data_IF_977810722306
#
_entry.id   IF_977810722306
#
_cell.length_a   1.000
_cell.length_b   1.000
_cell.length_c   1.000
_cell.angle_alpha   90.00
_cell.angle_beta   90.00
_cell.angle_gamma   90.00
#
_symmetry.space_group_name_H-M   'P 1'
#
loop_
_entity.id
_entity.type
_entity.pdbx_description
1 polymer ?
2 non-polymer ?
3 non-polymer ?
4 water ?
#
# COMPACT_ATOMS: atom_id res chain seq x y z
N UNK A 10 -11.82 12.03 -20.06
CA UNK A 10 -10.90 11.92 -21.22
C UNK A 10 -10.70 10.44 -21.50
N UNK A 11 -11.53 9.96 -22.41
CA UNK A 11 -11.48 8.54 -22.83
C UNK A 11 -10.65 8.43 -24.09
N UNK A 12 -9.89 7.37 -24.17
CA UNK A 12 -9.02 7.08 -25.32
C UNK A 12 -9.83 6.13 -26.24
N UNK A 13 -9.56 6.24 -27.52
CA UNK A 13 -10.25 5.41 -28.52
C UNK A 13 -9.97 3.94 -28.29
N UNK A 14 -11.03 3.17 -28.36
CA UNK A 14 -11.01 1.73 -28.17
C UNK A 14 -10.16 1.08 -29.27
N UNK A 15 -9.23 0.26 -28.83
CA UNK A 15 -8.33 -0.46 -29.78
C UNK A 15 -9.20 -1.49 -30.51
N UNK A 16 -8.74 -1.84 -31.70
CA UNK A 16 -9.49 -2.79 -32.54
C UNK A 16 -9.85 -4.06 -31.81
N UNK A 17 -8.93 -4.61 -31.03
CA UNK A 17 -9.14 -5.89 -30.37
C UNK A 17 -10.08 -5.94 -29.22
N UNK A 18 -10.58 -4.83 -28.72
CA UNK A 18 -11.46 -4.81 -27.53
C UNK A 18 -12.93 -4.92 -27.91
N UNK A 19 -13.57 -6.03 -27.54
CA UNK A 19 -15.03 -6.16 -27.74
C UNK A 19 -15.72 -5.09 -26.91
N UNK A 20 -16.60 -4.34 -27.55
CA UNK A 20 -17.31 -3.24 -26.92
C UNK A 20 -18.14 -3.60 -25.71
N UNK A 21 -18.46 -4.88 -25.54
CA UNK A 21 -19.23 -5.42 -24.46
C UNK A 21 -18.31 -5.56 -23.21
N UNK A 22 -17.02 -5.52 -23.48
CA UNK A 22 -16.03 -5.62 -22.36
C UNK A 22 -15.63 -4.25 -21.89
N UNK A 23 -16.16 -3.17 -22.37
CA UNK A 23 -15.84 -1.82 -21.94
C UNK A 23 -16.64 -1.48 -20.66
N UNK A 24 -15.86 -0.90 -19.79
CA UNK A 24 -16.38 -0.43 -18.44
C UNK A 24 -15.35 0.65 -18.07
N UNK A 25 -15.77 1.90 -18.21
CA UNK A 25 -14.91 3.06 -17.99
C UNK A 25 -14.68 3.43 -16.53
N UNK A 26 -13.90 2.68 -15.88
CA UNK A 26 -13.45 2.87 -14.48
C UNK A 26 -12.13 3.70 -14.52
N UNK A 27 -12.12 4.76 -13.75
CA UNK A 27 -11.01 5.68 -13.56
C UNK A 27 -10.44 5.41 -12.14
N UNK A 28 -9.34 4.71 -12.10
CA UNK A 28 -8.72 4.26 -10.86
C UNK A 28 -8.26 5.46 -10.00
N UNK A 29 -8.14 6.62 -10.58
CA UNK A 29 -7.80 7.84 -9.90
C UNK A 29 -8.96 8.70 -9.44
N UNK A 30 -10.11 8.43 -10.00
CA UNK A 30 -11.30 9.18 -9.60
C UNK A 30 -12.53 8.34 -9.96
N UNK A 31 -12.66 7.29 -9.20
CA UNK A 31 -13.83 6.39 -9.33
C UNK A 31 -15.06 7.17 -8.91
N UNK A 32 -16.22 6.68 -9.37
CA UNK A 32 -17.48 7.33 -9.22
C UNK A 32 -18.10 7.50 -7.89
N UNK A 33 -18.31 6.47 -7.09
CA UNK A 33 -19.00 6.80 -5.79
C UNK A 33 -17.94 6.82 -4.69
N UNK A 34 -16.97 7.71 -4.92
CA UNK A 34 -15.85 7.88 -4.01
C UNK A 34 -16.34 8.39 -2.68
N UNK A 35 -17.43 9.11 -2.70
CA UNK A 35 -18.12 9.61 -1.51
C UNK A 35 -18.41 8.50 -0.51
N UNK A 36 -18.81 7.34 -1.02
CA UNK A 36 -19.23 6.19 -0.18
C UNK A 36 -18.08 5.49 0.56
N UNK A 37 -16.89 5.78 0.08
CA UNK A 37 -15.69 5.02 0.55
C UNK A 37 -14.96 4.47 -0.66
N UNK A 38 -13.63 4.36 -0.50
CA UNK A 38 -12.76 3.92 -1.59
C UNK A 38 -12.92 2.47 -1.95
N UNK A 39 -12.98 1.56 -1.01
CA UNK A 39 -13.16 0.18 -1.16
C UNK A 39 -14.55 -0.01 -1.86
N UNK A 40 -15.52 0.74 -1.40
CA UNK A 40 -16.90 0.68 -1.96
C UNK A 40 -16.97 1.15 -3.39
N UNK A 41 -16.16 2.14 -3.75
CA UNK A 41 -16.02 2.71 -5.06
C UNK A 41 -15.44 1.72 -6.04
N UNK A 42 -14.43 1.00 -5.72
CA UNK A 42 -13.81 -0.08 -6.47
C UNK A 42 -14.69 -1.33 -6.61
N UNK A 43 -15.40 -1.71 -5.60
CA UNK A 43 -16.30 -2.83 -5.53
C UNK A 43 -17.40 -2.78 -6.58
N UNK A 44 -17.66 -1.65 -7.19
CA UNK A 44 -18.59 -1.51 -8.31
C UNK A 44 -18.19 -2.48 -9.44
N UNK A 45 -16.95 -2.72 -9.63
CA UNK A 45 -16.31 -3.62 -10.54
C UNK A 45 -16.74 -5.07 -10.35
N UNK A 46 -17.28 -5.34 -9.17
CA UNK A 46 -17.66 -6.73 -8.87
C UNK A 46 -19.16 -6.99 -8.89
N UNK A 47 -19.90 -6.00 -9.33
CA UNK A 47 -21.36 -6.17 -9.49
C UNK A 47 -21.62 -7.21 -10.59
N UNK A 48 -22.84 -7.74 -10.56
CA UNK A 48 -23.33 -8.72 -11.55
C UNK A 48 -23.27 -8.18 -12.97
N UNK A 49 -23.45 -6.93 -13.20
CA UNK A 49 -23.43 -6.30 -14.52
C UNK A 49 -22.03 -6.22 -15.13
N UNK A 50 -21.01 -6.46 -14.34
CA UNK A 50 -19.62 -6.31 -14.82
C UNK A 50 -18.97 -7.64 -15.13
N UNK A 51 -18.43 -7.77 -16.33
CA UNK A 51 -17.63 -8.93 -16.74
C UNK A 51 -16.36 -9.02 -15.84
N UNK A 52 -15.82 -10.21 -15.77
CA UNK A 52 -14.69 -10.61 -15.00
C UNK A 52 -13.43 -9.81 -15.38
N UNK A 53 -13.34 -9.52 -16.63
CA UNK A 53 -12.26 -8.83 -17.29
C UNK A 53 -12.80 -7.77 -18.19
N UNK A 54 -12.54 -6.54 -17.89
CA UNK A 54 -13.03 -5.36 -18.52
C UNK A 54 -11.89 -4.52 -19.04
N UNK A 55 -12.22 -3.63 -19.95
CA UNK A 55 -11.40 -2.66 -20.59
C UNK A 55 -11.93 -1.26 -20.22
N UNK A 56 -11.02 -0.43 -19.72
CA UNK A 56 -11.45 0.95 -19.41
C UNK A 56 -10.74 1.82 -20.40
N UNK A 57 -11.39 2.88 -20.82
CA UNK A 57 -10.74 3.81 -21.77
C UNK A 57 -10.11 4.95 -21.01
N UNK A 58 -10.22 4.87 -19.67
CA UNK A 58 -9.64 5.97 -18.85
C UNK A 58 -8.14 5.69 -18.74
N UNK A 59 -7.41 6.78 -18.40
CA UNK A 59 -5.97 6.63 -18.10
C UNK A 59 -5.27 5.94 -19.26
N UNK A 60 -5.74 6.24 -20.47
CA UNK A 60 -5.19 5.78 -21.72
C UNK A 60 -5.63 4.47 -22.29
N UNK A 61 -6.47 3.71 -21.65
CA UNK A 61 -6.97 2.43 -21.97
C UNK A 61 -6.16 1.29 -21.38
N UNK A 62 -6.78 0.39 -20.68
CA UNK A 62 -6.12 -0.74 -20.01
C UNK A 62 -7.21 -1.72 -19.58
N UNK A 63 -6.83 -2.95 -19.35
CA UNK A 63 -7.63 -4.00 -18.78
C UNK A 63 -7.66 -3.89 -17.23
N UNK A 64 -8.68 -4.50 -16.65
CA UNK A 64 -8.84 -4.64 -15.22
C UNK A 64 -9.40 -6.04 -14.97
N UNK A 65 -8.75 -6.84 -14.19
CA UNK A 65 -9.19 -8.12 -13.70
C UNK A 65 -10.01 -7.85 -12.43
N UNK A 66 -11.24 -8.32 -12.35
CA UNK A 66 -12.15 -7.98 -11.29
C UNK A 66 -12.31 -8.98 -10.18
N UNK A 67 -11.80 -10.16 -10.36
CA UNK A 67 -12.01 -11.30 -9.50
C UNK A 67 -10.71 -11.89 -8.98
N UNK A 68 -10.79 -12.27 -7.74
CA UNK A 68 -9.65 -12.84 -7.01
C UNK A 68 -8.93 -13.91 -7.74
N UNK A 69 -9.72 -14.79 -8.41
CA UNK A 69 -9.14 -15.92 -9.16
C UNK A 69 -8.29 -15.40 -10.31
N UNK A 70 -8.77 -14.43 -11.06
CA UNK A 70 -8.00 -13.88 -12.18
C UNK A 70 -6.78 -13.12 -11.73
N UNK A 71 -6.95 -12.32 -10.68
CA UNK A 71 -5.88 -11.51 -10.10
C UNK A 71 -4.70 -12.39 -9.68
N UNK A 72 -4.96 -13.46 -9.00
CA UNK A 72 -4.00 -14.42 -8.54
C UNK A 72 -3.31 -15.18 -9.66
N UNK A 73 -4.10 -15.62 -10.63
CA UNK A 73 -3.53 -16.30 -11.79
C UNK A 73 -2.58 -15.38 -12.54
N UNK A 74 -3.00 -14.19 -12.80
CA UNK A 74 -2.19 -13.22 -13.53
C UNK A 74 -0.87 -12.95 -12.75
N UNK A 75 -0.96 -12.91 -11.45
CA UNK A 75 0.12 -12.66 -10.54
C UNK A 75 1.16 -13.76 -10.48
N UNK A 76 0.70 -14.98 -10.64
CA UNK A 76 1.47 -16.18 -10.72
C UNK A 76 2.22 -16.35 -12.02
N UNK A 77 1.63 -16.03 -13.12
CA UNK A 77 2.04 -16.03 -14.48
C UNK A 77 3.03 -15.04 -15.02
N UNK A 78 4.13 -14.73 -14.43
CA UNK A 78 5.08 -13.70 -14.90
C UNK A 78 5.54 -13.80 -16.32
N UNK A 79 5.38 -14.99 -16.90
CA UNK A 79 5.76 -15.22 -18.32
C UNK A 79 4.95 -14.35 -19.24
N UNK A 80 3.62 -14.29 -18.99
CA UNK A 80 2.70 -13.46 -19.80
C UNK A 80 2.52 -12.09 -19.25
N UNK A 81 2.43 -12.06 -17.91
CA UNK A 81 2.18 -10.76 -17.21
C UNK A 81 3.45 -10.27 -16.55
N UNK A 82 4.13 -9.37 -17.17
CA UNK A 82 5.40 -8.80 -16.76
C UNK A 82 5.32 -7.54 -15.93
N UNK A 83 6.29 -7.56 -14.97
CA UNK A 83 6.39 -6.40 -14.02
C UNK A 83 7.14 -5.25 -14.67
N UNK A 84 7.59 -5.41 -15.92
CA UNK A 84 8.32 -4.34 -16.60
C UNK A 84 7.63 -2.99 -16.50
N UNK A 85 6.32 -3.01 -16.65
CA UNK A 85 5.52 -1.71 -16.66
C UNK A 85 4.32 -2.01 -15.77
N UNK A 86 4.53 -1.79 -14.46
CA UNK A 86 3.56 -2.17 -13.44
C UNK A 86 2.56 -1.13 -13.09
N UNK A 87 2.76 0.08 -13.53
CA UNK A 87 1.88 1.20 -13.19
C UNK A 87 1.14 1.68 -14.43
N UNK A 88 -0.03 2.16 -14.15
CA UNK A 88 -0.93 2.82 -15.12
C UNK A 88 -0.99 4.25 -14.62
N UNK A 89 -0.90 5.26 -15.44
CA UNK A 89 -0.82 5.19 -16.90
C UNK A 89 0.59 4.78 -17.34
N UNK A 90 0.69 4.36 -18.57
CA UNK A 90 1.89 3.83 -19.19
C UNK A 90 3.13 4.66 -18.94
N UNK A 91 3.09 5.95 -19.05
CA UNK A 91 4.22 6.84 -18.83
C UNK A 91 4.86 6.61 -17.45
N UNK A 92 4.00 6.42 -16.46
CA UNK A 92 4.39 6.16 -15.08
C UNK A 92 5.00 4.75 -14.94
N UNK A 93 4.30 3.79 -15.54
CA UNK A 93 4.78 2.39 -15.52
C UNK A 93 6.13 2.38 -16.27
N UNK A 94 6.20 3.28 -17.25
CA UNK A 94 7.39 3.41 -18.06
C UNK A 94 8.54 4.07 -17.35
N UNK A 95 8.27 5.12 -16.61
CA UNK A 95 9.28 5.90 -15.88
C UNK A 95 9.80 5.18 -14.65
N UNK A 96 9.02 4.20 -14.17
CA UNK A 96 9.43 3.50 -12.99
C UNK A 96 10.20 2.24 -13.31
N UNK A 97 11.34 2.24 -12.63
CA UNK A 97 12.45 1.33 -12.74
C UNK A 97 12.92 0.91 -11.34
N UNK A 98 11.96 0.88 -10.40
CA UNK A 98 12.22 0.43 -9.03
C UNK A 98 12.57 -1.05 -8.98
N UNK A 99 13.45 -1.41 -8.03
CA UNK A 99 13.90 -2.81 -7.88
C UNK A 99 13.42 -3.26 -6.49
N UNK A 100 12.89 -4.45 -6.37
CA UNK A 100 12.77 -5.48 -7.40
C UNK A 100 11.50 -5.51 -8.21
N UNK A 101 10.64 -4.53 -8.05
CA UNK A 101 9.31 -4.45 -8.60
C UNK A 101 9.26 -4.39 -10.11
N UNK A 102 10.20 -3.71 -10.77
CA UNK A 102 10.12 -3.64 -12.24
C UNK A 102 10.79 -4.82 -12.90
N UNK A 103 11.13 -5.86 -12.17
CA UNK A 103 11.77 -7.05 -12.68
C UNK A 103 10.94 -8.33 -12.51
N UNK A 104 11.23 -9.31 -13.39
CA UNK A 104 10.63 -10.63 -13.31
C UNK A 104 11.68 -11.64 -12.84
N UNK A 105 11.21 -12.76 -12.33
CA UNK A 105 12.10 -13.88 -12.00
C UNK A 105 12.69 -14.34 -13.34
N UNK A 106 13.91 -14.85 -13.34
CA UNK A 106 14.73 -15.20 -12.18
C UNK A 106 15.52 -14.04 -11.60
N UNK A 107 15.67 -13.00 -12.38
CA UNK A 107 16.41 -11.80 -12.07
C UNK A 107 16.04 -11.14 -10.75
N UNK A 108 14.75 -11.02 -10.55
CA UNK A 108 14.11 -10.48 -9.34
C UNK A 108 14.66 -11.05 -8.04
N UNK A 109 14.86 -12.34 -7.97
CA UNK A 109 15.24 -13.11 -6.79
C UNK A 109 16.48 -12.66 -6.04
N UNK A 110 17.49 -12.22 -6.76
CA UNK A 110 18.78 -11.80 -6.20
C UNK A 110 18.56 -10.49 -5.43
N UNK A 111 17.87 -9.61 -6.15
CA UNK A 111 17.56 -8.28 -5.57
C UNK A 111 16.67 -8.42 -4.36
N UNK A 112 15.68 -9.33 -4.47
CA UNK A 112 14.72 -9.53 -3.36
C UNK A 112 15.39 -10.00 -2.07
N UNK A 113 16.25 -10.95 -2.24
CA UNK A 113 17.07 -11.58 -1.21
C UNK A 113 17.81 -10.48 -0.39
N UNK A 114 18.30 -9.47 -1.11
CA UNK A 114 18.96 -8.33 -0.48
C UNK A 114 18.00 -7.42 0.27
N UNK A 115 16.91 -7.04 -0.39
CA UNK A 115 15.89 -6.18 0.23
C UNK A 115 15.31 -6.79 1.49
N UNK A 116 15.21 -8.10 1.54
CA UNK A 116 14.76 -8.91 2.65
C UNK A 116 15.73 -8.81 3.83
N UNK A 117 17.00 -8.63 3.52
CA UNK A 117 18.05 -8.44 4.52
C UNK A 117 17.70 -7.22 5.39
N UNK A 118 17.22 -6.19 4.72
CA UNK A 118 16.89 -4.92 5.27
C UNK A 118 15.57 -4.72 5.96
N UNK A 119 14.50 -5.38 5.56
CA UNK A 119 13.16 -5.24 6.07
C UNK A 119 12.55 -6.43 6.76
N UNK A 120 13.14 -7.58 6.53
CA UNK A 120 12.71 -8.88 6.98
C UNK A 120 12.36 -9.02 8.43
N UNK A 121 11.90 -10.23 8.76
CA UNK A 121 11.53 -10.68 10.09
C UNK A 121 12.51 -10.24 11.20
N UNK A 122 13.76 -10.64 11.05
CA UNK A 122 14.82 -10.38 12.01
C UNK A 122 15.07 -8.93 12.34
N UNK A 123 14.79 -8.05 11.44
CA UNK A 123 14.83 -6.60 11.58
C UNK A 123 13.66 -6.06 12.38
N UNK A 124 12.48 -6.59 12.12
CA UNK A 124 11.28 -6.19 12.87
C UNK A 124 11.45 -6.56 14.35
N UNK A 125 11.99 -7.76 14.53
CA UNK A 125 12.27 -8.36 15.81
C UNK A 125 13.21 -7.47 16.63
N UNK A 126 14.20 -6.98 15.98
CA UNK A 126 15.21 -6.09 16.56
C UNK A 126 14.61 -4.72 16.85
N UNK A 127 13.66 -4.27 16.03
CA UNK A 127 13.04 -2.98 16.12
C UNK A 127 11.80 -2.92 16.99
N UNK A 128 11.41 -4.01 17.55
CA UNK A 128 10.14 -4.12 18.24
C UNK A 128 9.96 -3.18 19.39
N UNK A 129 11.01 -3.07 20.22
CA UNK A 129 11.01 -2.15 21.34
C UNK A 129 10.86 -0.72 20.89
N UNK A 130 11.49 -0.28 19.81
CA UNK A 130 11.30 1.12 19.39
C UNK A 130 9.85 1.34 18.88
N UNK A 131 9.33 0.34 18.21
CA UNK A 131 7.97 0.48 17.62
C UNK A 131 6.99 0.72 18.77
N UNK A 132 7.14 -0.10 19.77
CA UNK A 132 6.28 -0.04 20.99
C UNK A 132 6.49 1.29 21.69
N UNK A 133 7.74 1.66 21.87
CA UNK A 133 8.12 2.91 22.52
C UNK A 133 7.50 4.12 21.83
N UNK A 134 7.64 4.22 20.53
CA UNK A 134 7.10 5.34 19.78
C UNK A 134 5.56 5.39 19.79
N UNK A 135 4.95 4.25 19.72
CA UNK A 135 3.45 4.18 19.69
C UNK A 135 2.93 4.73 21.02
N UNK A 136 3.47 4.16 22.07
CA UNK A 136 3.06 4.53 23.45
C UNK A 136 3.24 6.02 23.70
N UNK A 137 4.41 6.51 23.30
CA UNK A 137 4.77 7.93 23.47
C UNK A 137 3.84 8.86 22.73
N UNK A 138 3.57 8.48 21.50
CA UNK A 138 2.69 9.26 20.60
C UNK A 138 1.25 9.29 21.15
N UNK A 139 0.78 8.14 21.54
CA UNK A 139 -0.62 8.00 22.06
C UNK A 139 -0.76 8.77 23.38
N UNK A 140 0.14 8.48 24.32
CA UNK A 140 0.14 9.15 25.63
C UNK A 140 0.12 10.65 25.46
N UNK A 141 0.82 11.16 24.49
CA UNK A 141 0.90 12.58 24.19
C UNK A 141 -0.40 13.17 23.67
N UNK A 142 -1.15 12.34 22.93
CA UNK A 142 -2.46 12.75 22.40
C UNK A 142 -3.59 12.65 23.41
N UNK A 143 -3.54 11.65 24.25
CA UNK A 143 -4.56 11.25 25.18
C UNK A 143 -5.31 12.32 25.90
N UNK A 144 -4.63 13.23 26.59
CA UNK A 144 -5.29 14.28 27.38
C UNK A 144 -5.95 15.36 26.59
N UNK A 145 -5.68 15.45 25.31
CA UNK A 145 -6.21 16.44 24.38
C UNK A 145 -7.68 16.26 24.00
N UNK A 146 -8.20 15.05 24.05
CA UNK A 146 -9.57 14.78 23.64
C UNK A 146 -9.82 15.05 22.16
N UNK A 147 -8.80 15.21 21.35
CA UNK A 147 -8.93 15.45 19.92
C UNK A 147 -7.62 15.46 19.15
N UNK A 148 -7.64 14.77 17.99
CA UNK A 148 -6.51 14.93 17.04
C UNK A 148 -7.06 15.01 15.60
N UNK A 149 -6.20 15.00 14.65
CA UNK A 149 -6.07 14.76 13.30
C UNK A 149 -5.43 13.40 13.08
N UNK A 150 -5.92 12.27 13.44
CA UNK A 150 -5.25 10.99 13.33
C UNK A 150 -4.30 10.89 12.15
N UNK A 151 -4.66 11.50 11.00
CA UNK A 151 -3.79 11.38 9.86
C UNK A 151 -2.46 12.09 10.05
N UNK A 152 -2.49 13.36 10.45
CA UNK A 152 -1.27 14.11 10.71
C UNK A 152 -0.64 13.78 12.05
N UNK A 153 -1.40 13.54 13.07
CA UNK A 153 -1.01 13.28 14.44
C UNK A 153 -0.48 11.91 14.75
N UNK A 154 -0.82 10.88 14.04
CA UNK A 154 -0.35 9.52 14.40
C UNK A 154 0.01 8.70 13.17
N UNK A 155 -0.98 8.59 12.29
CA UNK A 155 -0.81 7.73 11.09
C UNK A 155 0.42 8.06 10.29
N UNK A 156 0.86 9.29 10.21
CA UNK A 156 2.06 9.74 9.55
C UNK A 156 3.35 9.59 10.31
N UNK A 157 3.47 10.25 11.45
CA UNK A 157 4.66 10.17 12.29
C UNK A 157 5.03 8.77 12.73
N UNK A 158 4.06 7.97 13.15
CA UNK A 158 4.31 6.61 13.63
C UNK A 158 5.15 5.77 12.74
N UNK A 159 4.63 5.40 11.56
CA UNK A 159 5.36 4.55 10.61
C UNK A 159 6.54 5.27 10.01
N UNK A 160 6.38 6.57 9.80
CA UNK A 160 7.41 7.33 9.13
C UNK A 160 8.72 7.41 9.93
N UNK A 161 8.54 7.82 11.18
CA UNK A 161 9.68 7.98 12.07
C UNK A 161 10.37 6.63 12.24
N UNK A 162 9.64 5.55 12.28
CA UNK A 162 10.29 4.23 12.41
C UNK A 162 11.10 3.93 11.16
N UNK A 163 10.61 4.43 10.01
CA UNK A 163 11.29 4.16 8.74
C UNK A 163 12.60 4.99 8.74
N UNK A 164 12.46 6.24 9.10
CA UNK A 164 13.58 7.19 9.09
C UNK A 164 14.70 6.62 9.92
N UNK A 165 14.37 5.97 11.01
CA UNK A 165 15.24 5.36 11.97
C UNK A 165 15.99 4.17 11.41
N UNK A 166 15.23 3.39 10.65
CA UNK A 166 15.72 2.20 9.96
C UNK A 166 16.63 2.57 8.82
N UNK A 167 16.35 3.63 8.11
CA UNK A 167 17.08 4.13 6.97
C UNK A 167 18.18 5.10 7.36
N UNK A 168 18.15 5.56 8.57
CA UNK A 168 19.13 6.50 9.12
C UNK A 168 19.07 7.82 8.38
N UNK A 169 17.87 8.32 8.16
CA UNK A 169 17.68 9.60 7.43
C UNK A 169 17.07 10.57 8.43
N UNK A 170 17.34 11.85 8.24
CA UNK A 170 16.85 12.90 9.13
C UNK A 170 15.36 13.18 9.06
N UNK A 171 14.75 13.27 10.23
CA UNK A 171 13.32 13.55 10.36
C UNK A 171 12.95 14.84 9.66
N UNK A 172 13.94 15.71 9.55
CA UNK A 172 13.82 17.00 8.87
C UNK A 172 13.45 16.82 7.41
N UNK A 173 13.72 15.65 6.87
CA UNK A 173 13.44 15.34 5.45
C UNK A 173 12.00 14.93 5.19
N UNK A 174 11.23 14.54 6.16
CA UNK A 174 9.89 14.04 6.06
C UNK A 174 8.95 14.73 5.11
N UNK A 175 8.68 16.01 5.33
CA UNK A 175 7.73 16.78 4.55
C UNK A 175 8.01 16.77 3.06
N UNK A 176 9.28 16.91 2.71
CA UNK A 176 9.80 16.93 1.36
C UNK A 176 9.66 15.55 0.72
N UNK A 177 10.04 14.54 1.48
CA UNK A 177 10.00 13.18 0.95
C UNK A 177 8.58 12.67 0.74
N UNK A 178 7.76 12.99 1.70
CA UNK A 178 6.36 12.60 1.77
C UNK A 178 5.61 13.19 0.59
N UNK A 179 5.97 14.39 0.20
CA UNK A 179 5.27 15.05 -0.92
C UNK A 179 5.56 14.32 -2.22
N UNK A 180 6.82 14.01 -2.39
CA UNK A 180 7.32 13.33 -3.56
C UNK A 180 6.67 11.94 -3.64
N UNK A 181 6.56 11.32 -2.48
CA UNK A 181 5.96 9.99 -2.40
C UNK A 181 4.48 10.02 -2.81
N UNK A 182 3.77 11.01 -2.34
CA UNK A 182 2.34 11.19 -2.60
C UNK A 182 2.02 11.43 -4.07
N UNK A 183 2.88 12.18 -4.71
CA UNK A 183 2.82 12.46 -6.13
C UNK A 183 2.86 11.19 -6.96
N UNK A 184 3.54 10.20 -6.45
CA UNK A 184 3.77 8.92 -7.16
C UNK A 184 2.57 8.00 -7.14
N UNK A 185 1.92 7.90 -6.00
CA UNK A 185 0.80 6.92 -5.81
C UNK A 185 -0.56 7.56 -6.03
N UNK A 186 -0.60 8.84 -5.71
CA UNK A 186 -1.86 9.60 -5.85
C UNK A 186 -1.58 10.92 -6.53
N UNK A 187 -1.08 10.83 -7.76
CA UNK A 187 -0.73 12.00 -8.59
C UNK A 187 -1.84 13.03 -8.55
N UNK A 188 -1.42 14.25 -8.58
CA UNK A 188 -2.11 15.50 -8.31
C UNK A 188 -2.20 16.40 -9.55
N UNK A 189 -1.19 16.29 -10.38
CA UNK A 189 -1.07 17.05 -11.61
C UNK A 189 0.00 18.13 -11.46
N UNK A 190 0.58 18.25 -10.27
CA UNK A 190 1.57 19.27 -9.97
C UNK A 190 2.96 18.97 -10.53
N UNK A 191 3.22 17.71 -10.78
CA UNK A 191 4.50 17.27 -11.29
C UNK A 191 4.66 16.58 -12.62
N UNK A 192 4.41 15.32 -12.75
CA UNK A 192 4.62 14.32 -13.75
C UNK A 192 5.43 13.20 -13.02
N UNK A 193 5.27 12.01 -13.49
CA UNK A 193 5.84 10.81 -12.88
C UNK A 193 7.37 10.83 -12.89
N UNK A 194 7.91 11.13 -14.05
CA UNK A 194 9.36 11.15 -14.25
C UNK A 194 10.04 12.23 -13.42
N UNK A 195 9.37 13.36 -13.32
CA UNK A 195 9.87 14.54 -12.59
C UNK A 195 9.93 14.24 -11.10
N UNK A 196 8.91 13.58 -10.58
CA UNK A 196 8.79 13.16 -9.21
C UNK A 196 9.90 12.14 -8.90
N UNK A 197 10.05 11.23 -9.85
CA UNK A 197 11.02 10.16 -9.72
C UNK A 197 12.45 10.74 -9.61
N UNK A 198 12.73 11.69 -10.47
CA UNK A 198 14.01 12.36 -10.48
C UNK A 198 14.37 13.14 -9.24
N UNK A 199 13.39 13.82 -8.68
CA UNK A 199 13.57 14.60 -7.46
C UNK A 199 13.92 13.63 -6.32
N UNK A 200 13.22 12.47 -6.27
CA UNK A 200 13.55 11.51 -5.21
C UNK A 200 14.99 11.03 -5.42
N UNK A 201 15.32 10.89 -6.68
CA UNK A 201 16.62 10.38 -7.10
C UNK A 201 17.70 11.38 -6.77
N UNK A 202 17.40 12.65 -6.87
CA UNK A 202 18.31 13.75 -6.55
C UNK A 202 18.71 13.72 -5.08
N UNK A 203 17.77 13.40 -4.25
CA UNK A 203 17.82 13.17 -2.85
C UNK A 203 18.76 12.01 -2.54
N UNK A 204 18.39 10.83 -2.99
CA UNK A 204 19.04 9.58 -2.79
C UNK A 204 20.49 9.51 -3.23
N UNK A 205 20.83 9.91 -4.42
CA UNK A 205 22.20 9.83 -4.95
C UNK A 205 23.33 10.19 -4.02
N UNK A 206 23.38 11.42 -3.54
CA UNK A 206 24.42 11.91 -2.64
C UNK A 206 24.57 11.07 -1.38
N UNK A 207 23.46 10.64 -0.82
CA UNK A 207 23.36 9.82 0.37
C UNK A 207 23.98 8.45 0.13
N UNK A 208 23.59 7.84 -0.97
CA UNK A 208 24.15 6.52 -1.34
C UNK A 208 25.65 6.59 -1.48
N UNK A 209 26.13 7.58 -2.21
CA UNK A 209 27.56 7.77 -2.52
C UNK A 209 28.34 7.74 -1.20
N UNK A 210 27.84 8.53 -0.30
CA UNK A 210 28.28 8.75 1.08
C UNK A 210 28.37 7.43 1.83
N UNK A 211 27.36 6.59 1.72
CA UNK A 211 27.28 5.30 2.40
C UNK A 211 28.06 4.20 1.70
N UNK A 212 28.58 4.44 0.51
CA UNK A 212 29.41 3.40 -0.17
C UNK A 212 30.84 3.56 0.36
N UNK A 213 31.22 4.82 0.53
CA UNK A 213 32.52 5.24 1.08
C UNK A 213 32.60 4.89 2.57
N UNK A 214 31.60 5.38 3.28
CA UNK A 214 31.53 5.22 4.76
C UNK A 214 30.21 4.61 5.19
N UNK A 215 30.19 3.28 5.18
CA UNK A 215 29.02 2.51 5.56
C UNK A 215 28.63 2.69 7.02
N UNK A 216 27.33 2.54 7.21
CA UNK A 216 26.67 2.53 8.52
C UNK A 216 26.05 1.13 8.68
N UNK A 217 25.09 1.10 9.57
CA UNK A 217 24.36 -0.11 9.94
C UNK A 217 22.89 0.07 9.51
N UNK A 218 22.60 1.23 8.96
CA UNK A 218 21.28 1.60 8.43
C UNK A 218 20.95 0.78 7.16
N UNK A 219 19.69 0.76 6.80
CA UNK A 219 19.23 0.01 5.63
C UNK A 219 19.88 0.46 4.33
N UNK A 220 20.13 1.74 4.20
CA UNK A 220 20.69 2.33 2.99
C UNK A 220 22.14 1.91 2.79
N UNK A 221 22.89 1.87 3.88
CA UNK A 221 24.27 1.40 3.92
C UNK A 221 24.34 -0.07 3.51
N UNK A 222 23.42 -0.86 4.02
CA UNK A 222 23.40 -2.30 3.74
C UNK A 222 23.07 -2.55 2.25
N UNK A 223 22.13 -1.79 1.73
CA UNK A 223 21.73 -1.88 0.31
C UNK A 223 22.83 -1.36 -0.60
N UNK A 224 23.37 -0.20 -0.30
CA UNK A 224 24.43 0.43 -1.10
C UNK A 224 25.67 -0.43 -1.21
N UNK A 225 25.88 -1.29 -0.21
CA UNK A 225 27.06 -2.13 -0.09
C UNK A 225 26.84 -3.61 -0.26
N UNK A 226 25.70 -4.05 -0.75
CA UNK A 226 25.35 -5.46 -0.86
C UNK A 226 25.87 -6.15 -2.10
N UNK A 227 25.75 -7.46 -2.07
CA UNK A 227 26.13 -8.40 -3.12
C UNK A 227 24.87 -8.93 -3.82
N UNK A 228 24.96 -8.99 -5.11
CA UNK A 228 23.88 -9.52 -5.97
C UNK A 228 24.50 -10.34 -7.10
N UNK A 229 24.26 -11.63 -7.04
CA UNK A 229 24.78 -12.60 -8.01
C UNK A 229 26.32 -12.56 -8.00
N UNK A 230 26.84 -12.65 -6.78
CA UNK A 230 28.24 -12.71 -6.45
C UNK A 230 29.05 -11.45 -6.59
N UNK A 231 28.51 -10.47 -7.24
CA UNK A 231 29.19 -9.17 -7.51
C UNK A 231 28.50 -8.11 -6.69
N UNK A 232 29.13 -6.95 -6.58
CA UNK A 232 28.57 -5.83 -5.81
C UNK A 232 27.49 -5.10 -6.59
N UNK A 233 26.47 -4.65 -5.89
CA UNK A 233 25.38 -3.86 -6.53
C UNK A 233 25.99 -2.59 -7.13
N UNK A 234 25.41 -2.08 -8.19
CA UNK A 234 25.83 -0.81 -8.76
C UNK A 234 25.13 0.31 -7.96
N UNK A 235 25.56 1.51 -8.25
CA UNK A 235 25.04 2.72 -7.59
C UNK A 235 23.59 2.98 -8.03
N UNK A 236 23.39 2.70 -9.29
CA UNK A 236 22.11 2.86 -10.00
C UNK A 236 21.08 1.87 -9.41
N UNK A 237 21.53 0.65 -9.19
CA UNK A 237 20.74 -0.40 -8.59
C UNK A 237 20.37 -0.11 -7.14
N UNK A 238 21.35 0.48 -6.41
CA UNK A 238 21.06 0.81 -4.99
C UNK A 238 20.03 1.95 -4.99
N UNK A 239 20.21 2.86 -5.93
CA UNK A 239 19.31 4.02 -6.02
C UNK A 239 17.87 3.55 -6.23
N UNK A 240 17.70 2.66 -7.18
CA UNK A 240 16.47 2.00 -7.57
C UNK A 240 15.83 1.14 -6.53
N UNK A 241 16.52 0.42 -5.68
CA UNK A 241 15.95 -0.29 -4.56
C UNK A 241 15.48 0.71 -3.47
N UNK A 242 16.40 1.62 -3.15
CA UNK A 242 16.12 2.58 -2.07
C UNK A 242 14.91 3.41 -2.37
N UNK A 243 14.71 3.67 -3.66
CA UNK A 243 13.54 4.46 -4.09
C UNK A 243 12.25 3.70 -3.69
N UNK A 244 12.24 2.42 -3.93
CA UNK A 244 11.09 1.58 -3.54
C UNK A 244 10.84 1.56 -2.04
N UNK A 245 11.94 1.32 -1.32
CA UNK A 245 11.92 1.24 0.14
C UNK A 245 11.29 2.50 0.73
N UNK A 246 11.61 3.63 0.20
CA UNK A 246 11.18 4.95 0.61
C UNK A 246 9.68 5.14 0.48
N UNK A 247 9.18 4.72 -0.67
CA UNK A 247 7.74 4.76 -0.97
C UNK A 247 7.00 3.80 -0.06
N UNK A 248 7.55 2.61 0.15
CA UNK A 248 6.88 1.60 0.97
C UNK A 248 6.77 2.13 2.39
N UNK A 249 7.92 2.65 2.87
CA UNK A 249 8.02 3.16 4.24
C UNK A 249 7.13 4.34 4.52
N UNK A 250 7.00 5.27 3.62
CA UNK A 250 6.28 6.49 3.68
C UNK A 250 4.81 6.56 3.36
N UNK A 251 4.40 5.77 2.37
CA UNK A 251 3.04 5.78 1.90
C UNK A 251 2.13 4.72 2.39
N UNK A 252 2.41 3.48 2.48
CA UNK A 252 1.51 2.40 2.83
C UNK A 252 0.89 2.27 4.15
N UNK A 253 1.59 2.02 5.22
CA UNK A 253 1.16 1.82 6.56
C UNK A 253 0.38 3.04 7.05
N UNK A 254 0.86 4.15 6.55
CA UNK A 254 0.29 5.46 6.83
C UNK A 254 -1.18 5.54 6.48
N UNK A 255 -1.51 5.08 5.27
CA UNK A 255 -2.90 5.08 4.76
C UNK A 255 -3.71 3.99 5.38
N UNK A 256 -3.15 2.81 5.53
CA UNK A 256 -3.84 1.70 6.13
C UNK A 256 -4.41 2.01 7.52
N UNK A 257 -3.61 2.63 8.38
CA UNK A 257 -4.02 2.89 9.78
C UNK A 257 -5.21 3.83 9.82
N UNK A 258 -5.22 4.84 8.98
CA UNK A 258 -6.36 5.73 8.82
C UNK A 258 -7.64 5.01 8.47
N UNK A 259 -7.66 4.06 7.53
CA UNK A 259 -8.94 3.37 7.22
C UNK A 259 -9.41 2.60 8.44
N UNK A 260 -8.44 1.94 9.06
CA UNK A 260 -8.68 1.06 10.21
C UNK A 260 -9.20 1.83 11.39
N UNK A 261 -8.58 2.99 11.62
CA UNK A 261 -9.01 3.88 12.71
C UNK A 261 -10.38 4.48 12.47
N UNK A 262 -10.64 4.82 11.21
CA UNK A 262 -11.96 5.39 10.84
C UNK A 262 -13.03 4.38 11.15
N UNK A 263 -12.81 3.13 10.81
CA UNK A 263 -13.66 2.01 11.08
C UNK A 263 -13.87 1.84 12.58
N UNK A 264 -12.77 1.83 13.35
CA UNK A 264 -12.89 1.60 14.79
C UNK A 264 -13.67 2.71 15.47
N UNK A 265 -13.41 3.93 15.07
CA UNK A 265 -14.08 5.13 15.51
C UNK A 265 -15.60 5.02 15.28
N UNK A 266 -16.00 4.30 14.26
CA UNK A 266 -17.45 4.08 13.98
C UNK A 266 -18.01 2.81 14.53
N UNK A 267 -17.29 1.88 15.02
CA UNK A 267 -17.81 0.59 15.51
C UNK A 267 -17.43 0.21 16.89
N UNK A 268 -18.20 0.71 17.88
CA UNK A 268 -17.96 0.47 19.30
C UNK A 268 -17.76 -0.98 19.65
N UNK A 269 -18.60 -1.80 19.01
CA UNK A 269 -18.64 -3.24 19.28
C UNK A 269 -17.36 -3.92 18.86
N UNK A 270 -16.73 -3.42 17.83
CA UNK A 270 -15.45 -4.02 17.37
C UNK A 270 -14.32 -3.64 18.33
N UNK A 271 -14.43 -2.43 18.83
CA UNK A 271 -13.45 -1.93 19.83
C UNK A 271 -13.45 -2.82 21.08
N UNK A 272 -14.63 -3.07 21.58
CA UNK A 272 -14.88 -3.84 22.78
C UNK A 272 -14.35 -5.24 22.69
N UNK A 273 -14.62 -5.80 21.53
CA UNK A 273 -14.22 -7.18 21.24
C UNK A 273 -12.74 -7.37 21.43
N UNK A 274 -11.98 -6.40 21.01
CA UNK A 274 -10.51 -6.40 21.04
C UNK A 274 -10.02 -6.13 22.48
N UNK A 275 -10.77 -5.28 23.16
CA UNK A 275 -10.50 -4.98 24.56
C UNK A 275 -10.65 -6.19 25.45
N UNK A 276 -11.74 -6.94 25.27
CA UNK A 276 -11.97 -8.11 26.09
C UNK A 276 -11.27 -9.38 25.74
N UNK A 277 -11.00 -9.54 24.46
CA UNK A 277 -10.46 -10.80 23.94
C UNK A 277 -9.29 -10.48 23.04
N UNK A 278 -8.23 -9.99 23.67
CA UNK A 278 -7.00 -9.58 23.00
C UNK A 278 -6.39 -10.64 22.13
N UNK A 279 -6.76 -11.90 22.37
CA UNK A 279 -6.25 -13.04 21.64
C UNK A 279 -6.70 -12.97 20.17
N UNK A 280 -7.63 -12.07 19.92
CA UNK A 280 -8.19 -11.83 18.62
C UNK A 280 -7.45 -10.79 17.83
N UNK A 281 -6.62 -9.97 18.44
CA UNK A 281 -5.89 -8.92 17.74
C UNK A 281 -5.33 -9.31 16.41
N UNK A 282 -4.54 -10.37 16.40
CA UNK A 282 -3.92 -10.90 15.16
C UNK A 282 -4.96 -11.19 14.10
N UNK A 283 -5.98 -11.94 14.44
CA UNK A 283 -7.13 -12.26 13.57
C UNK A 283 -7.83 -11.03 13.03
N UNK A 284 -8.11 -10.06 13.86
CA UNK A 284 -8.70 -8.79 13.53
C UNK A 284 -7.83 -8.02 12.56
N UNK A 285 -6.51 -8.14 12.77
CA UNK A 285 -5.56 -7.39 11.95
C UNK A 285 -5.64 -7.94 10.52
N UNK A 286 -5.80 -9.25 10.39
CA UNK A 286 -5.94 -9.88 9.12
C UNK A 286 -7.25 -9.43 8.44
N UNK A 287 -8.30 -9.37 9.20
CA UNK A 287 -9.63 -9.00 8.68
C UNK A 287 -9.65 -7.62 8.20
N UNK A 288 -9.00 -6.67 8.95
CA UNK A 288 -8.92 -5.28 8.53
C UNK A 288 -8.06 -5.14 7.31
N UNK A 289 -6.96 -5.91 7.24
CA UNK A 289 -6.14 -5.90 6.01
C UNK A 289 -6.99 -6.36 4.79
N UNK A 290 -7.84 -7.36 4.99
CA UNK A 290 -8.79 -7.73 3.87
C UNK A 290 -9.78 -6.61 3.55
N UNK A 291 -10.52 -6.08 4.48
CA UNK A 291 -11.58 -5.11 4.29
C UNK A 291 -11.15 -3.73 3.91
N UNK A 292 -9.96 -3.32 4.41
CA UNK A 292 -9.45 -2.02 4.08
C UNK A 292 -8.18 -2.10 3.24
N UNK A 293 -8.09 -3.15 2.44
CA UNK A 293 -7.07 -3.32 1.39
C UNK A 293 -7.06 -2.05 0.53
N UNK A 294 -5.86 -1.62 0.11
CA UNK A 294 -5.65 -0.34 -0.51
C UNK A 294 -4.67 -0.17 -1.64
N UNK A 295 -4.17 -1.21 -2.21
CA UNK A 295 -3.19 -1.14 -3.29
C UNK A 295 -3.81 -1.69 -4.61
N UNK A 296 -3.44 -0.99 -5.65
CA UNK A 296 -3.83 -1.47 -7.02
C UNK A 296 -2.71 -1.15 -7.96
N UNK A 297 -1.99 -2.17 -8.39
CA UNK A 297 -1.06 -1.97 -9.54
C UNK A 297 -1.41 -3.07 -10.60
N UNK A 298 -0.47 -3.20 -11.57
CA UNK A 298 -0.72 -4.16 -12.66
C UNK A 298 0.53 -4.74 -13.26
N UNK A 299 0.34 -5.27 -14.46
CA UNK A 299 1.32 -5.89 -15.32
C UNK A 299 1.16 -5.56 -16.81
N UNK A 300 2.21 -5.88 -17.56
CA UNK A 300 2.23 -5.65 -19.03
C UNK A 300 2.30 -6.96 -19.77
N UNK A 301 1.52 -7.05 -20.84
CA UNK A 301 1.52 -8.30 -21.65
C UNK A 301 2.81 -8.32 -22.48
N UNK A 302 3.46 -9.47 -22.37
CA UNK A 302 4.72 -9.71 -23.12
C UNK A 302 4.40 -10.25 -24.50
N UNK A 303 3.17 -10.75 -24.64
CA UNK A 303 2.72 -11.30 -25.93
C UNK A 303 1.20 -11.40 -26.00
N UNK A 304 0.79 -11.71 -27.24
CA UNK A 304 -0.66 -11.95 -27.50
C UNK A 304 -0.96 -13.19 -26.66
N UNK A 305 -2.05 -13.11 -25.95
CA UNK A 305 -2.36 -14.23 -25.03
C UNK A 305 -3.83 -14.20 -24.73
N UNK A 306 -4.38 -15.39 -24.72
CA UNK A 306 -5.80 -15.62 -24.51
C UNK A 306 -6.01 -16.05 -23.07
N UNK A 307 -6.70 -15.16 -22.38
CA UNK A 307 -6.86 -15.29 -20.91
C UNK A 307 -8.34 -15.31 -20.56
N UNK A 308 -8.78 -16.48 -20.12
CA UNK A 308 -10.18 -16.70 -19.73
C UNK A 308 -11.11 -16.24 -20.84
N UNK A 309 -10.79 -16.62 -22.07
CA UNK A 309 -11.50 -16.30 -23.28
C UNK A 309 -11.35 -14.92 -23.83
N UNK A 310 -10.58 -14.03 -23.20
CA UNK A 310 -10.41 -12.65 -23.72
C UNK A 310 -9.05 -12.63 -24.40
N UNK A 311 -9.00 -12.01 -25.54
CA UNK A 311 -7.76 -11.87 -26.31
C UNK A 311 -6.97 -10.67 -25.86
N UNK A 312 -5.76 -10.95 -25.38
CA UNK A 312 -4.90 -9.84 -24.87
C UNK A 312 -3.79 -9.61 -25.89
N UNK A 313 -3.50 -8.35 -26.17
CA UNK A 313 -2.43 -8.05 -27.13
C UNK A 313 -1.15 -7.66 -26.42
N UNK A 314 -0.04 -8.12 -26.96
CA UNK A 314 1.30 -7.76 -26.43
C UNK A 314 1.33 -6.24 -26.21
N UNK A 315 1.74 -5.81 -25.01
CA UNK A 315 1.87 -4.38 -24.74
C UNK A 315 0.68 -3.73 -24.11
N UNK A 316 -0.37 -4.50 -23.97
CA UNK A 316 -1.59 -4.06 -23.25
C UNK A 316 -1.15 -4.11 -21.75
N UNK A 317 -1.62 -3.11 -21.06
CA UNK A 317 -1.46 -3.15 -19.58
C UNK A 317 -2.78 -3.67 -19.00
N UNK A 318 -2.68 -4.34 -17.90
CA UNK A 318 -3.76 -4.82 -17.10
C UNK A 318 -3.56 -4.47 -15.62
N UNK A 319 -4.58 -3.88 -15.03
CA UNK A 319 -4.66 -3.56 -13.62
C UNK A 319 -5.13 -4.80 -12.89
N UNK A 320 -4.35 -5.26 -11.90
CA UNK A 320 -4.71 -6.46 -11.15
C UNK A 320 -4.82 -6.01 -9.68
N UNK A 321 -5.91 -5.39 -9.32
CA UNK A 321 -6.17 -4.74 -8.05
C UNK A 321 -6.10 -5.64 -6.84
N UNK A 322 -4.91 -5.61 -6.15
CA UNK A 322 -4.74 -6.45 -4.95
C UNK A 322 -5.89 -6.26 -3.95
N UNK A 323 -6.35 -5.05 -3.89
CA UNK A 323 -7.52 -4.63 -3.08
C UNK A 323 -8.77 -5.51 -3.33
N UNK A 324 -9.01 -5.86 -4.58
CA UNK A 324 -10.20 -6.60 -5.01
C UNK A 324 -10.38 -7.99 -4.58
N UNK A 325 -9.35 -8.82 -4.46
CA UNK A 325 -9.43 -10.19 -4.14
C UNK A 325 -10.29 -10.50 -2.92
N UNK A 326 -10.00 -9.77 -1.84
CA UNK A 326 -10.61 -10.06 -0.53
C UNK A 326 -12.03 -9.46 -0.44
N UNK A 327 -12.37 -8.61 -1.37
CA UNK A 327 -13.70 -8.01 -1.46
C UNK A 327 -14.63 -8.81 -2.36
N UNK A 328 -14.04 -9.78 -3.04
CA UNK A 328 -14.74 -10.71 -3.92
C UNK A 328 -15.58 -11.63 -3.05
N UNK A 329 -16.90 -11.59 -3.31
CA UNK A 329 -17.85 -12.49 -2.68
C UNK A 329 -17.57 -13.95 -2.93
N UNK A 330 -16.98 -14.34 -4.04
CA UNK A 330 -16.64 -15.76 -4.27
C UNK A 330 -15.53 -16.19 -3.32
N UNK A 331 -14.89 -15.23 -2.68
CA UNK A 331 -13.72 -15.47 -1.82
C UNK A 331 -14.06 -15.32 -0.33
N UNK A 332 -14.86 -14.29 -0.08
CA UNK A 332 -15.34 -14.02 1.28
C UNK A 332 -16.84 -13.75 1.28
N UNK A 333 -17.57 -14.52 2.07
CA UNK A 333 -19.04 -14.25 2.22
C UNK A 333 -19.15 -12.87 2.86
N UNK A 334 -20.18 -12.12 2.53
CA UNK A 334 -20.47 -10.77 2.98
C UNK A 334 -19.18 -9.95 3.10
N UNK A 335 -18.60 -9.58 1.98
CA UNK A 335 -17.27 -8.98 1.91
C UNK A 335 -17.06 -7.67 2.60
N UNK A 336 -18.10 -6.85 2.61
CA UNK A 336 -18.11 -5.52 3.16
C UNK A 336 -18.29 -5.51 4.67
N UNK A 337 -18.59 -6.62 5.25
CA UNK A 337 -18.79 -6.83 6.68
C UNK A 337 -17.46 -7.29 7.32
N UNK A 338 -17.18 -6.63 8.47
CA UNK A 338 -15.97 -6.87 9.24
C UNK A 338 -16.34 -7.84 10.38
N UNK A 339 -15.73 -8.98 10.30
CA UNK A 339 -15.96 -10.12 11.17
C UNK A 339 -14.60 -10.72 11.56
N UNK A 340 -14.27 -10.45 12.83
CA UNK A 340 -13.03 -10.87 13.43
C UNK A 340 -12.92 -12.35 13.64
N UNK A 341 -14.02 -13.08 13.59
CA UNK A 341 -14.02 -14.52 13.76
C UNK A 341 -14.37 -15.34 12.52
N UNK A 342 -14.05 -14.77 11.37
CA UNK A 342 -14.15 -15.45 10.07
C UNK A 342 -13.25 -16.69 10.11
N UNK A 343 -13.76 -17.78 9.59
CA UNK A 343 -13.00 -19.03 9.55
C UNK A 343 -11.74 -18.88 8.69
N UNK A 344 -11.89 -18.13 7.62
CA UNK A 344 -10.81 -17.93 6.64
C UNK A 344 -10.88 -16.53 6.06
N UNK A 345 -9.87 -15.75 6.30
CA UNK A 345 -9.76 -14.38 5.79
C UNK A 345 -8.81 -14.53 4.58
N UNK A 346 -9.38 -14.36 3.42
CA UNK A 346 -8.72 -14.54 2.13
C UNK A 346 -8.51 -13.18 1.49
N UNK A 347 -7.24 -12.86 1.24
CA UNK A 347 -6.92 -11.55 0.65
C UNK A 347 -5.60 -11.70 -0.10
N UNK A 348 -5.25 -10.69 -0.83
CA UNK A 348 -3.92 -10.58 -1.46
C UNK A 348 -3.47 -9.14 -1.22
N UNK A 349 -3.71 -8.68 0.01
CA UNK A 349 -3.38 -7.25 0.34
C UNK A 349 -1.90 -6.95 0.16
N UNK A 350 -1.05 -7.92 0.45
CA UNK A 350 0.41 -7.77 0.32
C UNK A 350 0.91 -8.33 -0.99
N UNK A 351 -0.03 -8.57 -1.93
CA UNK A 351 0.39 -9.07 -3.26
C UNK A 351 0.21 -10.56 -3.31
N UNK A 352 0.81 -11.12 -4.36
CA UNK A 352 0.71 -12.57 -4.65
C UNK A 352 1.76 -12.85 -5.73
N UNK A 353 2.28 -14.03 -5.67
CA UNK A 353 3.29 -14.53 -6.61
C UNK A 353 4.67 -14.14 -6.08
N UNK A 354 5.60 -13.99 -7.03
CA UNK A 354 7.00 -13.72 -6.60
C UNK A 354 7.22 -12.32 -6.06
N UNK A 355 6.28 -11.40 -6.17
CA UNK A 355 6.43 -10.02 -5.73
C UNK A 355 5.84 -9.73 -4.37
N UNK A 356 5.51 -10.76 -3.64
CA UNK A 356 4.96 -10.69 -2.31
C UNK A 356 5.72 -9.68 -1.42
N UNK A 357 4.94 -8.83 -0.79
CA UNK A 357 5.45 -7.75 0.05
C UNK A 357 6.49 -8.20 1.09
N UNK A 358 7.71 -7.66 0.94
CA UNK A 358 8.79 -8.01 1.91
C UNK A 358 8.52 -7.26 3.24
N UNK A 359 7.83 -6.14 3.13
CA UNK A 359 7.55 -5.31 4.30
C UNK A 359 6.31 -5.69 5.09
N UNK A 360 5.77 -6.86 4.86
CA UNK A 360 4.49 -7.24 5.46
C UNK A 360 4.62 -7.44 6.96
N UNK A 361 5.76 -8.00 7.35
CA UNK A 361 6.06 -8.31 8.77
C UNK A 361 6.16 -7.02 9.59
N UNK A 362 6.85 -6.05 9.04
CA UNK A 362 6.97 -4.76 9.64
C UNK A 362 5.56 -4.12 9.76
N UNK A 363 4.86 -4.08 8.64
CA UNK A 363 3.52 -3.47 8.61
C UNK A 363 2.59 -4.15 9.60
N UNK A 364 2.58 -5.45 9.75
CA UNK A 364 1.70 -6.17 10.67
C UNK A 364 2.04 -5.80 12.13
N UNK A 365 3.38 -5.63 12.32
CA UNK A 365 3.83 -5.33 13.70
C UNK A 365 3.39 -3.95 14.08
N UNK A 366 3.43 -3.01 13.16
CA UNK A 366 3.01 -1.65 13.34
C UNK A 366 1.51 -1.50 13.57
N UNK A 367 0.75 -2.35 12.85
CA UNK A 367 -0.72 -2.34 13.06
C UNK A 367 -1.09 -2.89 14.41
N UNK A 368 -0.63 -4.06 14.73
CA UNK A 368 -0.96 -4.74 15.96
C UNK A 368 -0.59 -3.89 17.20
N UNK A 369 0.54 -3.26 17.15
CA UNK A 369 1.01 -2.39 18.24
C UNK A 369 0.05 -1.25 18.43
N UNK A 370 -0.31 -0.61 17.31
CA UNK A 370 -1.23 0.51 17.29
C UNK A 370 -2.60 0.12 17.88
N UNK A 371 -3.13 -1.04 17.46
CA UNK A 371 -4.48 -1.39 17.95
C UNK A 371 -4.40 -1.59 19.47
N UNK A 372 -3.41 -2.41 19.88
CA UNK A 372 -3.30 -2.79 21.28
C UNK A 372 -3.12 -1.56 22.16
N UNK A 373 -2.21 -0.72 21.76
CA UNK A 373 -1.82 0.46 22.51
C UNK A 373 -2.80 1.56 22.51
N UNK A 374 -3.47 1.76 21.35
CA UNK A 374 -4.52 2.80 21.32
C UNK A 374 -5.71 2.43 22.20
N UNK A 375 -6.21 1.25 22.04
CA UNK A 375 -7.36 0.72 22.74
C UNK A 375 -7.15 0.65 24.25
N UNK A 376 -5.90 0.44 24.63
CA UNK A 376 -5.48 0.40 26.02
C UNK A 376 -5.73 1.76 26.70
N UNK A 377 -5.34 2.82 26.14
CA UNK A 377 -5.37 4.18 26.63
C UNK A 377 -6.60 4.96 26.27
N UNK A 378 -7.06 4.77 25.04
CA UNK A 378 -8.24 5.48 24.51
C UNK A 378 -9.24 4.48 23.92
N UNK A 379 -9.96 3.81 24.81
CA UNK A 379 -10.92 2.81 24.44
C UNK A 379 -12.16 3.31 23.71
N UNK A 380 -12.44 4.59 23.95
CA UNK A 380 -13.70 5.22 23.53
C UNK A 380 -13.40 6.51 22.80
N UNK A 381 -13.73 6.46 21.51
CA UNK A 381 -13.48 7.63 20.64
C UNK A 381 -14.51 7.60 19.52
N UNK A 382 -14.54 8.73 18.81
CA UNK A 382 -15.44 8.79 17.66
C UNK A 382 -14.92 9.82 16.69
N UNK A 383 -15.58 9.83 15.52
CA UNK A 383 -15.31 10.84 14.50
C UNK A 383 -15.95 12.14 14.98
N UNK A 384 -15.22 13.22 14.70
CA UNK A 384 -15.69 14.56 15.13
C UNK A 384 -17.00 14.89 14.44
N UNK A 385 -17.95 15.40 15.20
CA UNK A 385 -19.25 15.85 14.66
C UNK A 385 -19.05 16.80 13.48
N UNK A 386 -19.73 16.48 12.41
CA UNK A 386 -19.78 17.26 11.18
C UNK A 386 -18.56 17.14 10.31
N UNK A 387 -17.67 16.21 10.67
CA UNK A 387 -16.47 15.95 9.86
C UNK A 387 -17.02 15.09 8.68
N UNK A 388 -16.46 15.40 7.58
CA UNK A 388 -16.71 14.76 6.26
C UNK A 388 -15.40 14.04 5.89
N UNK A 389 -15.34 12.74 6.13
CA UNK A 389 -14.13 11.97 5.78
C UNK A 389 -14.06 11.74 4.27
N UNK A 390 -12.95 12.13 3.69
CA UNK A 390 -12.69 11.90 2.28
C UNK A 390 -11.59 10.91 1.98
N UNK A 391 -11.96 9.94 1.14
CA UNK A 391 -10.98 8.94 0.69
C UNK A 391 -10.37 9.48 -0.58
N UNK A 392 -9.26 8.95 -0.95
CA UNK A 392 -8.57 9.32 -2.20
C UNK A 392 -8.14 7.98 -2.87
N UNK A 393 -8.35 7.92 -4.17
CA UNK A 393 -8.02 6.70 -4.93
C UNK A 393 -6.72 6.85 -5.70
N UNK A 394 -6.04 5.72 -5.93
CA UNK A 394 -4.82 5.71 -6.71
C UNK A 394 -4.12 4.39 -6.59
N UNK A 395 -2.82 4.41 -6.90
CA UNK A 395 -2.02 3.16 -6.76
C UNK A 395 -2.11 2.72 -5.30
N UNK A 396 -2.05 3.72 -4.43
CA UNK A 396 -2.25 3.40 -2.96
C UNK A 396 -3.42 4.30 -2.60
N UNK A 397 -4.41 3.80 -1.87
CA UNK A 397 -5.56 4.71 -1.60
C UNK A 397 -5.30 5.34 -0.23
N UNK A 398 -5.90 6.49 0.00
CA UNK A 398 -5.71 7.17 1.29
C UNK A 398 -6.95 7.83 1.83
N UNK A 399 -6.78 8.41 3.01
CA UNK A 399 -7.77 9.19 3.75
C UNK A 399 -7.15 10.62 3.85
N UNK A 400 -7.90 11.58 3.46
CA UNK A 400 -7.48 13.00 3.50
C UNK A 400 -7.16 13.51 4.89
N UNK A 401 -8.02 13.33 5.84
CA UNK A 401 -7.86 13.77 7.23
C UNK A 401 -8.84 12.97 8.05
N UNK A 402 -8.49 12.71 9.30
CA UNK A 402 -9.32 11.93 10.22
C UNK A 402 -9.41 12.61 11.60
N UNK A 403 -10.35 13.55 11.68
CA UNK A 403 -10.59 14.28 12.95
C UNK A 403 -11.32 13.38 13.92
N UNK A 404 -10.75 13.06 15.07
CA UNK A 404 -11.31 12.24 16.11
C UNK A 404 -11.53 13.10 17.37
N UNK A 405 -12.46 12.67 18.21
CA UNK A 405 -12.76 13.32 19.49
C UNK A 405 -12.97 12.24 20.54
N UNK A 406 -12.71 12.60 21.78
CA UNK A 406 -12.93 11.68 22.89
C UNK A 406 -12.98 12.47 24.20
N UNK A 407 -13.49 11.81 25.21
CA UNK A 407 -13.52 12.46 26.54
C UNK A 407 -12.28 11.94 27.29
N UNK A 408 -11.39 12.85 27.63
CA UNK A 408 -10.16 12.55 28.35
C UNK A 408 -10.44 11.77 29.62
N UNK A 409 -11.63 12.01 30.21
CA UNK A 409 -12.03 11.36 31.45
C UNK A 409 -12.28 9.87 31.29
N UNK A 410 -12.38 9.41 30.06
CA UNK A 410 -12.58 8.01 29.75
C UNK A 410 -11.32 7.31 29.32
N UNK A 411 -10.22 8.08 29.27
CA UNK A 411 -8.92 7.52 28.93
C UNK A 411 -8.26 6.92 30.18
N UNK A 412 -7.21 6.17 29.92
CA UNK A 412 -6.38 5.49 30.87
C UNK A 412 -4.89 5.70 30.56
N UNK A 413 -4.22 6.35 31.49
CA UNK A 413 -2.78 6.56 31.41
C UNK A 413 -2.14 5.22 31.83
N UNK A 414 -1.03 4.96 31.19
CA UNK A 414 -0.12 3.85 31.42
C UNK A 414 1.27 4.52 31.62
X LIG B 1 5.68 -5.24 -2.58
X LIG B 1 1.53 -3.99 -0.44
X LIG B 1 4.05 -2.10 3.24
X LIG B 1 8.15 -3.05 0.91
X LIG B 1 4.33 -4.99 -2.37
X LIG B 1 3.24 -5.40 -3.24
X LIG B 1 2.10 -5.04 -2.67
X LIG B 1 2.45 -4.42 -1.36
X LIG B 1 0.63 -5.24 -3.09
X LIG B 1 3.47 -6.14 -4.57
X LIG B 1 3.32 -5.26 -5.82
X LIG B 1 3.42 -5.93 -7.11
X LIG B 1 3.27 -7.17 -7.17
X LIG B 1 3.63 -5.14 -8.10
X LIG B 1 1.84 -3.43 0.78
X LIG B 1 0.89 -3.02 1.80
X LIG B 1 1.55 -2.46 2.81
X LIG B 1 2.97 -2.49 2.44
X LIG B 1 -0.64 -3.21 1.63
X LIG B 1 1.05 -1.94 4.12
X LIG B 1 -0.07 -2.02 4.74
X LIG B 1 5.40 -2.16 2.94
X LIG B 1 6.51 -1.68 3.79
X LIG B 1 7.63 -1.89 3.09
X LIG B 1 7.26 -2.50 1.79
X LIG B 1 6.35 -1.05 5.14
X LIG B 1 9.10 -1.69 3.47
X LIG B 1 9.59 -0.46 3.32
X LIG B 1 7.89 -3.86 -0.17
X LIG B 1 8.83 -4.27 -1.18
X LIG B 1 8.14 -4.94 -2.11
X LIG B 1 6.74 -4.79 -1.83
X LIG B 1 10.36 -4.20 -1.00
X LIG B 1 8.68 -5.64 -3.35
X LIG B 1 8.93 -7.13 -3.30
X LIG B 1 9.37 -7.68 -4.68
X LIG B 1 9.94 -8.76 -4.60
X LIG B 1 9.15 -7.00 -5.71
X LIG B 1 3.83 -4.44 -1.22
X LIG B 1 3.13 -3.17 1.23
X LIG B 1 5.89 -2.73 1.82
X LIG B 1 6.60 -4.25 -0.53
X LIG B 1 4.88 -3.84 0.42
X LIG C 1 4.62 1.03 -3.90
X LIG C 1 4.30 2.32 -4.45
X LIG C 1 3.66 0.00 -4.51
X LIG C 1 6.11 0.77 -4.26
X LIG C 1 4.42 1.14 -2.36
X LIG C 1 6.55 1.41 -5.60
X LIG C 1 6.09 0.59 -6.82
X LIG C 1 7.29 -0.02 -7.57
X LIG C 1 7.14 0.05 -9.11
X LIG C 1 6.29 1.26 -9.55
X LIG C 1 4.72 -0.17 -1.68
X LIG C 1 2.30 0.07 -4.21
X LIG C 1 1.38 -0.83 -4.73
X LIG C 1 1.81 -1.84 -5.59
X LIG C 1 3.17 -1.93 -5.91
X LIG C 1 4.09 -1.02 -5.39
X LIG C 1 5.92 -0.83 -1.77
X LIG C 1 5.86 -1.97 -1.03
X LIG C 1 4.68 -2.00 -0.47
X LIG C 1 3.94 -0.91 -0.86
X LIG C 1 5.73 -1.24 -5.87
X LIG C 1 0.69 -2.96 -6.24
#
# INVERSE_FOLDING_TARGET
TTETIQSNANLAPLPPHVPEHLVFDFDMYNPSNLSAGVQEAWAVLQESNVPDLVWTRCNGGHWIATRGQLIREAYEDYRHFSSECPFIPREAGEAYDFIPTSMDPPEQRQFRALANQVVGMPVVDKLENRIQELACSLIESLRPQGQCNFTEDYAEPFPIRIFMLLAGLPEEDIPHLKYLTDQMTRPDGSMTFAEAKEALYDYLIPIIEQRRQKPGTDAISIVANGQVNGRPITSDEAKRMCGLLLVGGLDTVVNFLSFSMEFLAKSPEHRQELIERPERIPAACEELLRRFSLVADGRILTSDYEFHGVQLKKGDQILLPQMLSGLDERENACPMHVDFSRQKVSHTTFGHGSHLCLGQHLARREIIVTLKEWLTRIPDFSIAPGAQIQHKSGIVSGVQALPLVWDPATTKAV
HEM CHA CHB CHC CHD C1A C2A C3A C4A CMA CAA CBA CGA O1A O2A C1B C2B C3B C4B CMB CAB CBB C1C C2C C3C C4C CMC CAC CBC C1D C2D C3D C4D CMD CAD CBD CGD O1D O2D NA NB NC ND FE
PFZ C1 O2 C3 C4 C5 C6 C7 C8 C9 C10 N11 C12 C13 C14 C15 C16 C17 C18 N19 C20 CL21 CL22
#
